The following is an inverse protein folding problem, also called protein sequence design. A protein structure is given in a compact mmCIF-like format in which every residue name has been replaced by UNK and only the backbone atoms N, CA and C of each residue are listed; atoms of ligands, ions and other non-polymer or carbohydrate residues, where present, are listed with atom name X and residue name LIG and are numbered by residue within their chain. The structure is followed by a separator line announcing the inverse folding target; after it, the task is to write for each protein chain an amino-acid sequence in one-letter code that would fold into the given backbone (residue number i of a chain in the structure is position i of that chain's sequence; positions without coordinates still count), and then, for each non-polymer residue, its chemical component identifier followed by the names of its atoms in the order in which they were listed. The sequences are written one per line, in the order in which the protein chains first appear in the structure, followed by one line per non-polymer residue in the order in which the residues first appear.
data_IF_515987165631
#
_entry.id   IF_515987165631
#
_cell.length_a   1.000
_cell.length_b   1.000
_cell.length_c   1.000
_cell.angle_alpha   90.00
_cell.angle_beta   90.00
_cell.angle_gamma   90.00
#
_symmetry.space_group_name_H-M   'P 1'
#
loop_
_entity.id
_entity.type
_entity.pdbx_description
1 polymer ?
#
# COMPACT_ATOMS: atom_id res chain seq x y z
N UNK A 1 -8.79 17.66 -11.47
CA UNK A 1 -8.81 17.49 -9.72
C UNK A 1 -8.91 18.19 -9.04
N UNK A 2 -10.16 18.52 -8.63
CA UNK A 2 -11.10 19.68 -7.05
C UNK A 2 -10.02 19.04 -6.13
N UNK A 3 -9.94 19.80 -5.14
CA UNK A 3 -9.14 19.63 -3.61
C UNK A 3 -10.00 18.36 -3.02
N UNK A 4 -11.16 18.55 -3.00
CA UNK A 4 -12.26 17.63 -2.30
C UNK A 4 -11.52 16.66 -2.62
N UNK A 5 -11.80 16.16 -4.07
CA UNK A 5 -11.38 14.84 -4.56
C UNK A 5 -9.75 14.20 -4.37
N UNK A 6 -9.16 14.81 -4.33
CA UNK A 6 -7.95 14.43 -4.37
C UNK A 6 -7.83 13.84 -2.60
N UNK A 7 -8.35 15.02 -1.94
CA UNK A 7 -8.22 14.60 -0.32
C UNK A 7 -9.07 13.44 0.50
N UNK A 8 -10.28 13.37 -0.41
CA UNK A 8 -10.74 11.68 -0.44
C UNK A 8 -10.42 10.64 -0.63
N UNK A 9 -9.77 10.99 -2.09
CA UNK A 9 -8.44 9.44 -2.64
C UNK A 9 -7.06 9.54 -1.99
N UNK A 10 -6.94 10.21 -1.48
CA UNK A 10 -5.64 10.30 -0.88
C UNK A 10 -5.83 9.45 0.48
N UNK A 11 -6.97 9.80 1.29
CA UNK A 11 -7.59 9.14 2.82
C UNK A 11 -7.49 7.77 2.09
N UNK A 12 -8.76 7.41 1.37
CA UNK A 12 -8.95 6.20 0.65
C UNK A 12 -7.92 5.17 0.42
N UNK A 13 -6.46 5.68 -0.12
CA UNK A 13 -5.49 5.14 -0.60
C UNK A 13 -4.70 4.92 0.62
N UNK A 14 -4.52 5.66 1.41
CA UNK A 14 -4.13 5.08 2.66
C UNK A 14 -4.45 3.96 3.29
N UNK A 15 -5.73 4.17 3.51
CA UNK A 15 -6.83 3.31 4.20
C UNK A 15 -6.33 1.69 4.03
N UNK A 16 -6.73 1.86 2.01
CA UNK A 16 -6.55 0.93 1.52
C UNK A 16 -5.16 0.03 1.45
N UNK A 17 -3.80 0.97 1.16
CA UNK A 17 -2.37 0.22 1.40
C UNK A 17 -2.36 -0.16 3.29
N UNK A 18 -2.86 0.51 4.08
CA UNK A 18 -2.88 0.20 5.02
C UNK A 18 -3.84 -1.35 5.47
N UNK A 19 -4.89 -1.34 4.83
CA UNK A 19 -5.42 -2.82 5.12
C UNK A 19 -4.58 -3.85 4.43
N UNK A 20 -4.19 -3.76 3.45
CA UNK A 20 -3.47 -4.99 3.07
C UNK A 20 -2.60 -5.19 3.42
N UNK A 21 -1.34 -4.35 3.84
CA UNK A 21 -0.09 -4.53 5.11
C UNK A 21 -1.17 -5.54 6.65
N UNK A 22 -1.80 -4.87 7.33
CA UNK A 22 -2.53 -5.63 8.24
C UNK A 22 -3.43 -7.01 7.88
N UNK A 23 -4.17 -7.11 6.74
CA UNK A 23 -4.94 -7.93 6.87
C UNK A 23 -3.51 -9.21 6.00
N UNK A 24 -2.68 -8.94 5.24
CA UNK A 24 -1.61 -9.52 4.55
C UNK A 24 -1.13 -10.39 5.55
N UNK A 25 -0.36 -9.34 6.17
CA UNK A 25 0.28 -9.91 7.73
C UNK A 25 -0.09 -10.64 8.64
N UNK A 26 -1.40 -10.49 9.25
CA UNK A 26 -2.49 -11.08 9.84
C UNK A 26 -2.74 -12.70 9.37
N UNK A 27 -3.32 -12.52 8.32
CA UNK A 27 -4.00 -13.94 7.90
C UNK A 27 -2.67 -14.51 7.15
N UNK A 28 -1.40 -13.85 7.04
CA UNK A 28 -0.20 -14.67 6.36
C UNK A 28 0.70 -15.29 7.92
N UNK A 29 0.21 -14.89 8.57
CA UNK A 29 0.96 -15.22 10.32
C UNK A 29 0.21 -16.66 10.57
N UNK A 30 -1.41 -16.26 10.06
CA UNK A 30 -2.19 -17.79 10.78
C UNK A 30 -1.40 -18.77 9.62
N UNK A 31 -1.43 -18.57 8.22
CA UNK A 31 -1.02 -19.50 7.27
C UNK A 31 0.07 -20.14 7.65
N UNK A 32 1.65 -19.22 7.78
CA UNK A 32 2.81 -19.64 9.03
C UNK A 32 2.45 -20.23 10.10
N UNK A 33 1.76 -20.63 10.82
CA UNK A 33 1.15 -21.47 11.75
C UNK A 33 0.48 -22.99 11.26
N UNK A 34 -0.38 -22.66 10.39
CA UNK A 34 -0.53 -24.39 9.75
C UNK A 34 0.74 -24.75 8.93
N UNK A 35 1.57 -24.25 8.37
CA UNK A 35 2.94 -24.69 7.66
C UNK A 35 3.88 -24.66 8.61
N UNK A 36 3.46 -24.88 10.03
CA UNK A 36 4.86 -25.10 11.10
C UNK A 36 6.50 -23.78 10.79
N UNK A 37 5.74 -22.99 10.41
CA UNK A 37 6.74 -21.54 9.77
C UNK A 37 6.81 -21.14 11.15
N UNK A 38 8.01 -19.88 11.78
CA UNK A 38 7.98 -19.22 12.51
C UNK A 38 6.92 -17.64 12.48
N UNK A 39 5.59 -17.89 13.02
CA UNK A 39 4.80 -16.69 12.37
C UNK A 39 5.32 -15.29 13.00
N UNK A 40 5.55 -15.55 13.69
CA UNK A 40 6.09 -13.55 13.69
C UNK A 40 7.01 -13.10 12.55
N UNK A 41 8.03 -13.96 12.74
CA UNK A 41 8.93 -13.92 11.18
C UNK A 41 8.56 -13.78 10.19
N UNK A 42 7.91 -14.48 9.78
CA UNK A 42 7.02 -14.48 8.67
C UNK A 42 5.51 -13.33 8.51
N UNK A 43 5.40 -13.22 9.18
CA UNK A 43 4.56 -11.39 9.41
C UNK A 43 5.47 -10.57 9.15
N UNK A 44 6.74 -10.25 9.85
CA UNK A 44 7.59 -9.43 9.34
C UNK A 44 7.79 -8.94 7.97
N UNK A 45 8.52 -10.74 7.67
CA UNK A 45 8.42 -10.83 6.37
C UNK A 45 7.50 -10.16 5.06
N UNK A 46 6.45 -10.77 5.15
CA UNK A 46 5.28 -10.24 4.45
C UNK A 46 5.28 -8.74 4.60
N UNK A 47 5.23 -7.69 5.97
CA UNK A 47 4.92 -6.45 5.87
C UNK A 47 6.20 -5.43 5.32
N UNK A 48 7.28 -6.51 4.99
CA UNK A 48 8.52 -5.83 4.09
C UNK A 48 8.26 -6.19 2.48
N UNK A 49 7.53 -6.88 1.87
CA UNK A 49 7.70 -7.38 1.07
C UNK A 49 6.01 -7.27 0.09
N UNK A 50 5.03 -6.44 1.24
CA UNK A 50 3.70 -6.42 0.39
C UNK A 50 3.54 -5.01 -0.06
N UNK A 51 4.71 -3.76 0.64
CA UNK A 51 4.94 -2.47 0.14
C UNK A 51 4.25 -2.24 -0.78
N UNK A 52 4.96 -2.36 -1.72
CA UNK A 52 4.38 -2.05 -3.20
C UNK A 52 3.02 -2.75 -3.54
N UNK A 53 3.01 -4.08 -3.38
CA UNK A 53 1.64 -4.48 -3.67
C UNK A 53 0.80 -3.64 -3.62
N UNK A 54 0.71 -3.61 -1.96
CA UNK A 54 -0.67 -2.73 -1.00
C UNK A 54 -0.95 -1.35 -1.95
N UNK A 55 0.47 -0.51 -2.01
CA UNK A 55 0.20 0.71 -3.43
C UNK A 55 -0.43 0.18 -4.57
N UNK A 56 0.04 -0.37 -5.52
CA UNK A 56 -0.75 -0.70 -6.60
C UNK A 56 -1.63 -1.00 -5.93
N UNK A 57 -2.60 -2.14 -5.18
CA UNK A 57 -3.81 -2.16 -4.41
C UNK A 57 -4.51 -0.67 -4.75
N UNK A 58 -3.72 0.06 -4.06
CA UNK A 58 -4.93 1.21 -3.69
C UNK A 58 -5.07 2.17 -4.71
N UNK A 59 -4.20 2.03 -5.64
CA UNK A 59 -4.31 2.76 -6.68
C UNK A 59 -5.45 2.74 -7.95
N UNK A 60 -5.47 1.16 -7.75
CA UNK A 60 -6.15 0.39 -8.85
C UNK A 60 -5.93 -0.86 -9.26
N UNK A 61 -5.56 -1.97 -8.21
CA UNK A 61 -5.49 -3.23 -8.27
C UNK A 61 -4.63 -3.70 -9.30
N UNK A 62 -4.09 -3.60 -10.61
CA UNK A 62 -3.18 -3.69 -11.35
C UNK A 62 -2.50 -3.10 -12.09
N UNK A 63 -1.36 -3.65 -12.57
CA UNK A 63 -0.12 -2.58 -13.01
C UNK A 63 -0.41 -2.56 -14.55
N UNK A 64 -1.88 -2.64 -14.92
CA UNK A 64 -2.50 -1.48 -16.17
C UNK A 64 -3.14 -0.44 -15.62
N UNK A 65 -3.12 -0.19 -14.58
CA UNK A 65 -3.69 0.79 -13.77
C UNK A 65 -2.40 1.99 -13.87
N UNK A 66 -0.89 1.71 -13.28
CA UNK A 66 -0.16 2.18 -13.36
C UNK A 66 0.46 2.79 -14.85
N UNK A 67 0.78 1.81 -16.11
CA UNK A 67 0.69 1.43 -17.26
C UNK A 67 -0.33 2.74 -17.86
N UNK A 68 -1.35 2.95 -17.68
CA UNK A 68 -2.26 3.53 -18.17
C UNK A 68 -2.18 5.09 -17.27
N UNK A 69 -1.57 5.18 -16.00
CA UNK A 69 -1.53 6.31 -15.32
C UNK A 69 -0.32 6.74 -15.90
N UNK A 70 0.74 6.09 -16.31
CA UNK A 70 2.05 6.55 -16.64
C UNK A 70 1.86 7.01 -18.23
N UNK A 71 1.22 6.87 -18.87
CA UNK A 71 1.00 7.31 -20.52
C UNK A 71 -0.03 8.70 -20.00
N UNK A 72 -1.03 8.38 -19.20
CA UNK A 72 -1.83 10.03 -18.89
C UNK A 72 -0.12 10.97 -18.46
N UNK A 73 0.30 10.60 -17.57
CA UNK A 73 1.57 11.60 -16.92
C UNK A 73 2.15 11.98 -18.17
N UNK A 74 2.47 11.40 -19.17
CA UNK A 74 3.07 11.87 -20.25
C UNK A 74 2.34 13.07 -20.77
N UNK A 75 1.08 12.92 -20.89
CA UNK A 75 0.32 14.03 -21.55
C UNK A 75 -0.40 15.12 -20.98
N UNK A 76 -0.41 14.65 -19.40
CA UNK A 76 -0.54 15.87 -18.37
C UNK A 76 -0.22 17.28 -18.07
N UNK A 77 -0.56 17.55 -17.53
CA UNK A 77 -0.04 19.10 -16.64
C UNK A 77 0.97 18.75 -15.82
N UNK A 78 2.15 19.61 -15.74
CA UNK A 78 3.03 19.49 -14.31
C UNK A 78 2.53 19.29 -13.08
N UNK A 79 1.04 19.76 -13.03
CA UNK A 79 0.52 20.19 -11.71
C UNK A 79 -0.32 18.80 -11.34
N UNK A 80 -0.94 17.85 -12.55
CA UNK A 80 -1.21 16.54 -12.69
C UNK A 80 -0.49 15.70 -11.53
N UNK A 81 0.81 15.40 -11.93
CA UNK A 81 1.83 15.15 -12.30
C UNK A 81 2.04 14.95 -10.64
N UNK A 82 2.23 16.13 -9.82
CA UNK A 82 2.12 16.47 -8.94
C UNK A 82 1.46 15.66 -7.70
N UNK A 83 0.26 16.26 -8.44
CA UNK A 83 -0.99 15.32 -7.70
C UNK A 83 -1.15 13.97 -7.38
N UNK A 84 -0.44 13.45 -8.61
CA UNK A 84 -0.78 11.77 -8.96
C UNK A 84 0.74 11.41 -7.65
N UNK A 85 1.85 11.65 -7.71
CA UNK A 85 2.73 11.92 -6.72
C UNK A 85 2.33 11.93 -5.72
N UNK A 86 1.84 12.90 -5.03
CA UNK A 86 1.21 13.04 -3.52
C UNK A 86 0.23 12.21 -2.85
N UNK A 87 -0.97 11.41 -3.97
CA UNK A 87 -1.74 10.25 -3.97
C UNK A 87 -0.66 8.99 -3.62
N UNK A 88 0.22 8.60 -4.56
CA UNK A 88 1.24 7.40 -4.44
C UNK A 88 1.62 7.39 -2.90
N UNK A 89 2.09 8.98 -2.51
CA UNK A 89 2.90 9.14 -1.34
C UNK A 89 2.03 8.99 -0.11
N UNK A 90 0.83 9.02 0.08
CA UNK A 90 -0.51 8.89 0.87
C UNK A 90 -0.86 7.19 0.88
N UNK A 91 -0.78 6.45 -0.47
CA UNK A 91 -0.71 5.15 -0.10
C UNK A 91 0.84 4.23 0.55
N UNK A 92 1.79 4.88 -0.08
CA UNK A 92 3.23 4.90 0.79
C UNK A 92 2.91 4.64 2.07
N UNK A 93 2.08 6.26 3.09
CA UNK A 93 2.34 5.97 4.18
C UNK A 93 1.62 5.27 5.22
N UNK A 94 0.63 4.97 4.59
CA UNK A 94 -0.28 3.58 5.31
C UNK A 94 0.57 2.81 5.04
N UNK A 95 0.91 1.87 3.94
CA UNK A 95 1.75 0.85 3.82
C UNK A 95 2.97 0.99 4.70
N UNK A 96 3.71 1.50 5.32
CA UNK A 96 4.42 2.27 6.09
C UNK A 96 4.02 1.95 6.92
N UNK A 97 3.10 2.54 7.37
CA UNK A 97 2.59 2.50 8.72
C UNK A 97 1.65 1.64 9.54
N UNK A 98 1.50 1.16 8.41
CA UNK A 98 0.99 -0.60 8.93
C UNK A 98 1.84 -1.91 9.49
N UNK A 99 3.32 -1.48 7.94
CA UNK A 99 4.14 -2.00 8.29
C UNK A 99 4.92 -1.90 9.88
N UNK A 100 4.94 -0.94 10.40
CA UNK A 100 5.86 -0.10 12.19
C UNK A 100 4.75 -0.85 12.36
N UNK A 101 3.53 -1.08 12.83
CA UNK A 101 2.54 -1.50 13.33
C UNK A 101 2.58 -2.84 13.69
N UNK A 102 3.02 -3.75 12.21
CA UNK A 102 3.37 -5.53 12.20
C UNK A 102 4.39 -5.61 13.14
N UNK A 103 5.86 -4.72 12.90
CA UNK A 103 7.41 -4.68 13.44
C UNK A 103 7.24 -4.51 15.15
N UNK A 104 6.64 -3.51 15.13
CA UNK A 104 6.02 -3.58 16.72
C UNK A 104 5.13 -4.66 17.35
N UNK A 105 3.93 -5.43 16.62
CA UNK A 105 3.46 -6.52 17.25
C UNK A 105 4.28 -7.85 17.23
N UNK A 106 5.37 -7.59 16.05
CA UNK A 106 6.15 -9.03 16.25
C UNK A 106 7.66 -8.64 16.98
N UNK A 107 8.16 -7.57 17.34
CA UNK A 107 8.86 -7.35 18.17
C UNK A 107 10.70 -7.57 17.67
N UNK A 108 10.42 -7.66 16.68
CA UNK A 108 11.28 -8.01 15.62
C UNK A 108 12.12 -6.96 14.30
#
# INVERSE_FOLDING_TARGET
MDFRMFATTAIMNFFIAFGVIIGGCIIGGIGAFFVSSPAFSEMNRLASNMKIWAVVTAIGGTFDTIENLEKGFLDGSPIEVVKHLLLIASAMTGAHTASIIIHWITQE
#
